data_IF_629313310645
#
_entry.id   IF_629313310645
#
_cell.length_a   1.000
_cell.length_b   1.000
_cell.length_c   1.000
_cell.angle_alpha   90.00
_cell.angle_beta   90.00
_cell.angle_gamma   90.00
#
_symmetry.space_group_name_H-M   'P 1'
#
loop_
_entity.id
_entity.type
_entity.pdbx_description
1 polymer ?
#
# COMPACT_ATOMS: atom_id res chain seq x y z
N UNK A 1 -38.60 -15.35 -35.90
CA UNK A 1 -38.47 -13.97 -35.41
C UNK A 1 -37.85 -13.67 -34.75
N UNK A 2 -36.92 -12.99 -34.16
CA UNK A 2 -36.21 -12.12 -34.98
C UNK A 2 -34.92 -11.79 -33.93
N UNK A 3 -33.93 -11.67 -34.22
CA UNK A 3 -32.81 -10.79 -33.28
C UNK A 3 -32.89 -9.01 -33.17
N UNK A 4 -32.81 -8.61 -32.38
CA UNK A 4 -32.64 -7.69 -31.92
C UNK A 4 -31.44 -6.96 -31.19
N UNK A 5 -30.51 -6.65 -32.14
CA UNK A 5 -29.31 -6.08 -31.67
C UNK A 5 -29.78 -5.08 -30.95
N UNK A 6 -28.90 -4.52 -29.25
CA UNK A 6 -28.90 -3.37 -28.85
C UNK A 6 -27.61 -2.59 -28.78
N UNK A 7 -28.13 -1.63 -29.75
CA UNK A 7 -26.73 -0.46 -29.81
C UNK A 7 -27.23 0.28 -28.07
N UNK A 8 -25.89 0.16 -27.99
CA UNK A 8 -25.11 1.31 -26.98
C UNK A 8 -25.02 2.53 -27.44
N UNK A 9 -25.03 3.37 -27.72
CA UNK A 9 -24.38 4.48 -27.70
C UNK A 9 -24.37 5.18 -26.48
N UNK A 10 -23.01 5.42 -25.53
CA UNK A 10 -23.31 5.84 -24.75
C UNK A 10 -22.17 7.46 -24.94
N UNK A 11 -23.00 8.38 -24.83
CA UNK A 11 -23.16 10.15 -24.96
C UNK A 11 -22.37 10.15 -23.22
N UNK A 12 -21.10 10.01 -23.42
CA UNK A 12 -20.76 10.75 -22.05
C UNK A 12 -20.86 12.21 -22.02
N UNK A 13 -22.21 12.40 -21.06
CA UNK A 13 -22.56 13.52 -20.93
C UNK A 13 -21.69 14.21 -19.73
N UNK A 14 -20.82 15.56 -19.87
CA UNK A 14 -20.19 16.24 -19.09
C UNK A 14 -21.21 16.41 -17.79
N UNK A 15 -21.13 15.67 -16.51
CA UNK A 15 -21.37 16.18 -15.30
C UNK A 15 -20.25 17.18 -14.58
N UNK A 16 -20.25 18.65 -14.77
CA UNK A 16 -19.68 19.42 -13.75
C UNK A 16 -20.09 19.09 -11.85
N UNK A 17 -19.01 18.66 -11.76
CA UNK A 17 -18.97 18.52 -10.29
C UNK A 17 -18.40 20.01 -9.75
N UNK A 18 -19.05 20.83 -8.75
CA UNK A 18 -18.65 22.15 -8.44
C UNK A 18 -17.88 21.89 -6.94
N UNK A 19 -16.54 23.21 -6.63
CA UNK A 19 -15.89 22.68 -5.87
C UNK A 19 -15.55 22.70 -4.35
N UNK A 20 -14.71 21.59 -3.84
CA UNK A 20 -14.53 22.19 -2.38
C UNK A 20 -12.82 22.37 -2.04
N UNK A 21 -12.87 23.28 -1.28
CA UNK A 21 -11.56 23.75 -0.90
C UNK A 21 -10.23 23.41 -0.07
N UNK A 22 -9.21 23.70 -0.97
CA UNK A 22 -8.34 24.35 -0.39
C UNK A 22 -7.16 25.12 -0.17
N UNK A 23 -7.42 26.01 0.13
CA UNK A 23 -6.71 27.14 -0.08
C UNK A 23 -5.35 26.62 0.28
N UNK A 24 -4.16 26.52 -0.52
CA UNK A 24 -2.67 26.63 -0.64
C UNK A 24 -2.13 27.40 -1.30
N UNK A 25 -2.00 29.05 -1.20
CA UNK A 25 -1.16 29.86 -1.68
C UNK A 25 0.60 29.10 -1.34
N UNK A 26 1.49 28.73 -2.30
CA UNK A 26 2.89 28.35 -2.24
C UNK A 26 3.14 29.62 -2.41
N UNK A 27 3.67 30.76 -1.08
CA UNK A 27 4.35 31.61 -1.10
C UNK A 27 5.94 31.67 -2.04
N UNK A 28 6.19 31.00 -2.57
CA UNK A 28 7.38 30.11 -3.38
C UNK A 28 7.13 29.56 -4.66
N UNK A 29 7.48 29.91 -5.57
CA UNK A 29 7.24 28.59 -6.87
C UNK A 29 8.95 27.74 -6.84
N UNK A 30 9.92 27.71 -6.06
CA UNK A 30 11.19 27.15 -5.93
C UNK A 30 11.26 26.38 -5.40
N UNK A 31 11.62 25.20 -5.87
CA UNK A 31 11.85 23.80 -4.86
C UNK A 31 13.17 24.00 -3.58
N UNK A 32 13.52 23.47 -2.67
CA UNK A 32 14.03 23.54 -1.80
C UNK A 32 15.37 22.85 -2.40
N UNK A 33 16.57 23.50 -2.58
CA UNK A 33 17.61 22.91 -2.69
C UNK A 33 18.64 22.24 -1.92
N UNK A 34 18.18 21.03 -1.74
CA UNK A 34 18.77 20.33 -0.71
C UNK A 34 20.28 19.70 -1.50
N UNK A 35 21.32 20.93 -0.63
CA UNK A 35 22.94 20.75 -0.71
C UNK A 35 23.39 19.15 -0.79
N UNK A 36 23.37 17.95 -1.65
CA UNK A 36 23.92 17.01 -1.26
C UNK A 36 25.21 17.05 -1.08
N UNK A 37 25.53 16.98 -0.11
CA UNK A 37 27.53 16.49 0.79
C UNK A 37 27.81 15.38 0.01
N UNK A 38 29.06 16.01 -1.02
CA UNK A 38 29.76 15.02 -2.17
C UNK A 38 30.75 13.77 -1.28
N UNK A 39 30.24 12.72 -1.49
CA UNK A 39 30.74 11.37 -1.44
C UNK A 39 31.41 10.90 -2.97
N UNK A 40 32.06 11.31 -3.67
CA UNK A 40 31.89 10.85 -4.94
C UNK A 40 33.15 9.68 -4.53
N UNK A 41 32.85 8.66 -5.89
CA UNK A 41 33.92 7.37 -5.84
C UNK A 41 33.04 6.32 -5.82
N UNK A 42 31.41 6.59 -6.46
CA UNK A 42 30.94 5.16 -6.59
C UNK A 42 30.05 5.38 -6.98
N UNK A 43 29.16 5.00 -8.37
CA UNK A 43 27.95 5.24 -9.14
C UNK A 43 28.12 5.29 -11.28
N UNK A 44 29.81 5.70 -11.51
CA UNK A 44 29.79 6.50 -12.55
C UNK A 44 29.81 5.14 -13.26
N UNK A 45 29.78 4.15 -12.72
CA UNK A 45 30.08 2.83 -13.86
C UNK A 45 28.14 2.24 -14.22
N UNK A 46 27.07 2.66 -13.07
CA UNK A 46 25.77 2.50 -13.21
C UNK A 46 25.20 3.81 -13.66
N UNK A 47 25.59 4.74 -13.92
CA UNK A 47 24.54 5.89 -14.58
C UNK A 47 25.33 5.49 -16.56
N UNK A 48 26.48 4.91 -16.45
CA UNK A 48 27.25 4.86 -18.40
C UNK A 48 25.87 3.70 -18.09
N UNK A 49 25.33 2.46 -17.76
CA UNK A 49 24.47 1.05 -17.66
C UNK A 49 23.48 2.08 -17.61
N UNK A 50 22.83 2.71 -17.20
CA UNK A 50 21.55 3.03 -17.32
C UNK A 50 21.32 3.83 -18.10
N UNK A 51 21.96 4.81 -18.98
CA UNK A 51 22.40 5.83 -19.69
C UNK A 51 22.27 5.09 -21.29
N UNK A 52 23.11 3.64 -21.15
CA UNK A 52 22.96 2.67 -22.41
C UNK A 52 21.67 1.66 -22.49
N UNK A 53 21.13 1.82 -21.54
CA UNK A 53 19.62 0.61 -21.27
C UNK A 53 19.13 1.96 -21.98
N UNK A 54 18.90 3.40 -21.57
CA UNK A 54 17.60 3.83 -21.59
C UNK A 54 18.05 4.56 -23.29
N UNK A 55 19.46 4.48 -24.18
CA UNK A 55 19.42 4.79 -25.41
C UNK A 55 19.15 3.40 -26.08
N UNK A 56 19.27 2.13 -25.49
CA UNK A 56 18.43 1.28 -26.54
C UNK A 56 17.05 0.97 -26.28
N UNK A 57 16.69 1.30 -25.41
CA UNK A 57 15.23 1.14 -24.99
C UNK A 57 14.71 2.57 -25.98
N UNK A 58 15.00 3.61 -25.87
CA UNK A 58 14.65 4.58 -27.07
C UNK A 58 14.85 4.10 -28.42
N UNK A 59 15.67 3.54 -28.79
CA UNK A 59 16.30 3.62 -30.13
C UNK A 59 15.24 1.87 -30.30
N UNK A 60 14.66 1.08 -29.66
CA UNK A 60 13.51 0.04 -29.66
C UNK A 60 12.27 0.49 -29.82
N UNK A 61 12.17 2.00 -29.15
CA UNK A 61 10.62 2.23 -29.06
C UNK A 61 10.84 3.46 -30.27
N UNK A 62 11.47 3.98 -31.00
CA UNK A 62 11.89 4.47 -31.77
C UNK A 62 11.79 3.56 -33.25
N UNK A 63 12.02 2.18 -33.18
CA UNK A 63 12.40 1.16 -34.19
C UNK A 63 10.71 0.45 -33.50
N UNK A 64 10.00 0.08 -32.58
CA UNK A 64 8.49 0.32 -32.79
C UNK A 64 7.55 1.44 -33.56
N UNK A 65 7.88 2.05 -33.33
CA UNK A 65 7.50 3.52 -33.55
C UNK A 65 7.57 3.07 -35.43
N UNK A 66 8.34 2.64 -35.51
CA UNK A 66 9.32 3.32 -37.42
C UNK A 66 8.19 1.75 -37.95
N UNK A 67 7.67 0.45 -37.16
CA UNK A 67 6.76 -0.97 -37.33
C UNK A 67 5.49 -0.43 -38.03
N UNK A 68 5.51 0.10 -39.32
CA UNK A 68 4.35 0.24 -39.59
C UNK A 68 3.18 -0.39 -38.80
N UNK A 69 1.94 -0.26 -38.33
CA UNK A 69 0.88 -0.34 -38.17
C UNK A 69 0.23 -1.05 -39.21
N UNK A 70 -0.26 -2.24 -38.77
CA UNK A 70 -0.92 -3.20 -39.64
C UNK A 70 -1.75 -2.65 -40.64
N UNK A 71 -2.57 -1.58 -39.62
CA UNK A 71 -3.57 -0.38 -40.29
C UNK A 71 -2.45 0.13 -41.46
N UNK A 72 -1.38 0.78 -41.17
CA UNK A 72 -0.75 1.64 -42.34
C UNK A 72 -0.61 0.47 -43.34
N UNK A 73 0.11 -0.62 -43.03
CA UNK A 73 0.07 -1.55 -43.87
C UNK A 73 -1.21 -2.16 -45.19
N UNK A 74 -2.15 -1.99 -44.75
CA UNK A 74 -3.12 -1.80 -45.43
C UNK A 74 -3.40 -1.03 -46.34
N UNK A 75 -3.32 0.20 -45.68
CA UNK A 75 -3.50 1.64 -46.69
C UNK A 75 -2.47 1.94 -47.53
N UNK A 76 -1.31 1.24 -47.04
CA UNK A 76 -0.40 1.35 -48.40
C UNK A 76 -0.96 0.45 -49.27
N UNK A 77 -1.07 -1.03 -49.33
CA UNK A 77 -1.39 -2.00 -49.88
C UNK A 77 -2.59 -1.46 -50.92
N UNK A 78 -3.88 -1.03 -50.30
CA UNK A 78 -5.31 -0.40 -51.10
C UNK A 78 -4.32 0.43 -52.25
N UNK A 79 -3.32 1.52 -51.21
CA UNK A 79 -2.93 2.68 -52.70
C UNK A 79 -2.28 2.21 -53.62
N UNK A 80 -1.18 0.81 -53.53
CA UNK A 80 -0.32 0.26 -54.31
C UNK A 80 -1.70 -0.07 -54.97
N UNK A 81 -2.32 -1.27 -55.27
CA UNK A 81 -3.59 -1.17 -55.96
C UNK A 81 -4.27 -0.66 -56.30
N UNK A 82 -4.53 0.75 -56.18
CA UNK A 82 -5.19 1.62 -56.22
C UNK A 82 -4.37 2.47 -57.97
N UNK A 83 -3.08 2.29 -57.45
CA UNK A 83 -2.20 2.94 -58.52
C UNK A 83 -2.28 1.77 -59.71
N UNK A 84 -2.02 0.30 -59.66
CA UNK A 84 -1.81 -0.74 -60.91
C UNK A 84 -3.14 -0.59 -61.31
N UNK A 85 -4.27 -0.23 -60.72
CA UNK A 85 -5.23 -0.31 -61.68
C UNK A 85 -5.35 0.78 -63.05
N UNK A 86 -5.20 2.14 -62.34
CA UNK A 86 -4.72 3.07 -63.43
C UNK A 86 -3.84 3.09 -64.41
N UNK A 87 -3.06 2.06 -64.01
CA UNK A 87 -1.82 2.04 -65.10
C UNK A 87 -2.38 1.17 -66.22
N UNK A 88 -3.08 0.04 -65.36
CA UNK A 88 -3.80 -1.22 -66.51
C UNK A 88 -5.08 -0.39 -67.28
N UNK A 89 -5.54 1.01 -66.99
CA UNK A 89 -6.50 1.04 -68.03
C UNK A 89 -5.79 2.14 -68.35
N UNK A 90 -4.51 3.13 -68.32
CA UNK A 90 -3.85 4.07 -69.14
C UNK A 90 -3.29 2.82 -70.40
N UNK A 91 -2.99 1.47 -70.09
CA UNK A 91 -2.33 0.39 -71.30
C UNK A 91 -3.64 0.23 -72.14
N UNK A 92 -4.89 -0.34 -71.48
CA UNK A 92 -6.00 -0.44 -72.42
C UNK A 92 -6.78 0.81 -73.00
N UNK A 93 -6.31 1.69 -72.87
CA UNK A 93 -6.73 3.17 -74.01
C UNK A 93 -5.77 3.27 -74.83
N UNK A 94 -4.52 3.25 -74.88
CA UNK A 94 -3.30 3.17 -75.77
C UNK A 94 -3.49 1.71 -76.38
N UNK A 95 -4.28 0.69 -76.45
CA UNK A 95 -4.10 -0.49 -77.03
C UNK A 95 -5.38 0.02 -78.28
N UNK A 96 -6.75 0.63 -77.32
CA UNK A 96 -7.99 1.54 -78.82
C UNK A 96 -7.56 2.20 -79.41
N UNK A 97 -6.48 3.06 -78.99
CA UNK A 97 -6.05 4.59 -80.19
C UNK A 97 -5.11 3.77 -80.85
N UNK A 98 -4.67 2.24 -80.69
CA UNK A 98 -3.72 1.43 -81.83
C UNK A 98 -4.42 0.72 -82.93
N UNK A 99 -5.73 0.36 -82.37
CA UNK A 99 -6.97 -0.22 -82.85
C UNK A 99 -7.52 0.68 -83.92
N UNK A 100 -7.82 2.44 -83.39
CA UNK A 100 -8.20 2.98 -84.88
C UNK A 100 -7.66 3.21 -86.01
N UNK A 101 -6.15 3.10 -85.81
CA UNK A 101 -5.43 3.48 -87.11
C UNK A 101 -5.32 2.18 -87.85
N UNK A 102 -5.74 0.25 -87.80
CA UNK A 102 -6.81 -0.33 -88.66
C UNK A 102 -7.78 -0.16 -88.95
N UNK A 103 -8.93 0.61 -88.21
CA UNK A 103 -9.95 0.27 -89.20
C UNK A 103 -9.67 1.39 -90.10
N UNK A 104 -9.13 2.81 -90.03
CA UNK A 104 -8.99 3.55 -90.97
C UNK A 104 -8.08 3.16 -92.54
N UNK A 105 -6.99 1.65 -92.26
CA UNK A 105 -6.88 1.09 -93.19
C UNK A 105 -8.08 0.26 -93.72
N UNK A 106 -8.81 -0.40 -92.93
CA UNK A 106 -10.21 -1.21 -93.54
C UNK A 106 -10.78 -0.52 -94.28
N UNK A 107 -11.00 0.73 -94.33
CA UNK A 107 -11.97 1.88 -94.03
C UNK A 107 -11.55 2.29 -96.01
N UNK A 108 -10.10 2.20 -95.82
CA UNK A 108 -9.10 2.30 -97.22
C UNK A 108 -9.50 1.12 -98.53
N UNK A 109 -9.31 0.39 -97.67
CA UNK A 109 -9.44 -1.46 -98.43
C UNK A 109 -11.14 -1.11 -98.74
N UNK A 110 -12.20 -0.96 -98.29
CA UNK A 110 -13.18 -0.79 -98.70
C UNK A 110 -13.75 -0.04 -99.79
N UNK A 111 -13.26 1.84 -99.25
CA UNK A 111 -13.24 2.37 -100.69
C UNK A 111 -12.99 1.82 -101.70
N UNK A 112 -11.46 1.77 -101.68
CA UNK A 112 -10.88 1.11 -102.76
C UNK A 112 -11.74 -0.54 -103.63
N UNK A 113 -12.16 -0.78 -102.94
CA UNK A 113 -13.00 -2.52 -103.23
C UNK A 113 -14.45 -1.77 -104.07
N UNK A 114 -14.55 -0.88 -103.46
CA UNK A 114 -16.19 -0.20 -103.84
C UNK A 114 -15.71 0.94 -105.50
N UNK A 115 -14.19 1.24 -105.31
CA UNK A 115 -13.51 2.22 -107.02
C UNK A 115 -13.70 1.23 -107.82
N UNK A 116 -13.32 -0.48 -107.36
CA UNK A 116 -12.63 -1.41 -108.30
C UNK A 116 -13.93 -2.00 -109.68
N UNK A 117 -15.10 -1.99 -108.40
CA UNK A 117 -16.01 -1.97 -109.66
C UNK A 117 -16.49 -0.78 -110.66
N UNK A 118 -16.29 0.10 -110.46
CA UNK A 118 -16.32 1.21 -111.47
C UNK A 118 -15.54 1.59 -112.14
N UNK A 119 -14.25 0.63 -111.81
CA UNK A 119 -12.97 1.46 -112.76
C UNK A 119 -12.80 0.66 -114.42
N UNK A 120 -12.30 0.49 -115.22
CA UNK A 120 -12.05 -0.20 -116.83
C UNK A 120 -10.66 0.19 -117.22
N UNK A 121 -10.03 -1.01 -117.28
CA UNK A 121 -8.53 -1.18 -118.31
C UNK A 121 -7.47 -0.42 -117.35
N UNK A 122 -6.68 0.27 -117.52
CA UNK A 122 -5.37 0.24 -116.78
C UNK A 122 -5.55 1.16 -115.74
N UNK A 123 -6.85 1.61 -115.37
CA UNK A 123 -7.11 2.42 -113.67
C UNK A 123 -7.82 1.27 -112.91
N UNK A 124 -8.01 0.01 -113.60
CA UNK A 124 -8.48 -0.98 -112.97
C UNK A 124 -7.50 -1.60 -112.39
N UNK A 125 -6.26 -2.05 -113.78
CA UNK A 125 -5.11 -2.45 -112.37
C UNK A 125 -4.26 -1.92 -111.61
N UNK A 126 -4.40 -0.33 -111.82
CA UNK A 126 -3.58 0.68 -110.81
C UNK A 126 -4.81 0.26 -109.09
N UNK A 127 -6.28 0.33 -109.65
CA UNK A 127 -6.62 -0.01 -108.10
C UNK A 127 -6.51 -1.57 -107.53
N UNK A 128 -6.46 -2.37 -108.85
CA UNK A 128 -6.23 -3.57 -108.18
C UNK A 128 -4.85 -3.80 -107.48
N UNK A 129 -3.40 -2.99 -108.08
CA UNK A 129 -2.59 -2.81 -106.94
C UNK A 129 -2.68 -2.41 -105.93
N UNK A 130 -3.30 -1.16 -105.94
CA UNK A 130 -3.34 -0.23 -104.53
C UNK A 130 -4.31 -0.66 -103.51
N UNK A 131 -4.93 -1.99 -103.89
CA UNK A 131 -5.79 -3.02 -103.06
C UNK A 131 -4.59 -3.62 -102.77
N UNK A 132 -3.90 -4.62 -103.46
CA UNK A 132 -2.78 -5.39 -102.94
C UNK A 132 -1.74 -4.83 -102.12
N UNK A 133 -1.81 -3.64 -102.31
CA UNK A 133 -0.61 -2.86 -101.51
C UNK A 133 -1.18 -2.96 -100.09
N UNK A 134 -2.40 -2.40 -99.83
CA UNK A 134 -3.29 -1.53 -98.95
C UNK A 134 -3.39 -2.91 -98.05
N UNK A 135 -3.91 -4.38 -98.50
CA UNK A 135 -3.60 -5.84 -98.22
C UNK A 135 -2.31 -6.08 -97.56
N UNK A 136 -1.11 -5.96 -98.15
CA UNK A 136 0.34 -6.11 -97.86
C UNK A 136 0.30 -5.47 -96.74
N UNK A 137 0.31 -4.12 -96.74
CA UNK A 137 0.68 -3.23 -95.48
C UNK A 137 -0.54 -3.13 -94.16
N UNK A 138 -1.72 -3.58 -94.29
CA UNK A 138 -2.32 -4.41 -93.17
C UNK A 138 -1.63 -5.55 -92.27
N UNK A 139 -1.51 -6.37 -93.60
CA UNK A 139 -0.55 -8.00 -92.77
C UNK A 139 0.34 -7.33 -92.45
N UNK A 140 1.68 -6.74 -92.49
CA UNK A 140 2.89 -6.38 -92.11
C UNK A 140 2.82 -5.30 -91.23
N UNK A 141 1.59 -4.36 -90.80
CA UNK A 141 1.56 -3.54 -89.73
C UNK A 141 0.46 -4.42 -88.59
N UNK A 142 0.08 -5.33 -88.91
CA UNK A 142 -0.47 -6.31 -87.84
C UNK A 142 0.76 -7.35 -87.36
N UNK A 143 1.77 -8.06 -88.34
CA UNK A 143 2.06 -8.85 -87.49
C UNK A 143 3.51 -7.74 -86.86
N UNK A 144 3.54 -6.70 -87.28
CA UNK A 144 4.98 -6.25 -86.43
C UNK A 144 4.03 -5.72 -85.36
N UNK A 145 2.85 -5.62 -85.10
CA UNK A 145 2.37 -5.52 -83.43
C UNK A 145 2.43 -6.33 -82.53
N UNK A 146 1.69 -7.59 -83.08
CA UNK A 146 1.85 -9.03 -82.71
C UNK A 146 2.79 -9.32 -82.02
N UNK A 147 4.42 -9.15 -83.11
CA UNK A 147 5.41 -9.24 -82.33
C UNK A 147 5.83 -8.20 -81.34
N UNK A 148 5.82 -7.44 -81.37
CA UNK A 148 5.71 -6.17 -80.46
C UNK A 148 5.06 -6.71 -79.25
N UNK A 149 4.32 -6.71 -79.37
CA UNK A 149 3.17 -7.07 -77.95
C UNK A 149 3.66 -8.51 -77.27
N UNK A 150 3.90 -9.39 -78.27
CA UNK A 150 4.55 -10.96 -77.95
C UNK A 150 6.03 -10.25 -76.57
N UNK A 151 6.37 -9.86 -77.64
CA UNK A 151 7.87 -9.63 -76.87
C UNK A 151 7.77 -9.03 -75.58
N UNK A 152 7.16 -7.73 -75.44
CA UNK A 152 6.48 -7.24 -74.31
C UNK A 152 5.94 -7.95 -72.67
N UNK A 153 5.29 -9.00 -73.94
CA UNK A 153 4.37 -9.79 -72.86
C UNK A 153 5.40 -11.22 -72.08
N UNK A 154 6.34 -11.40 -72.83
CA UNK A 154 7.20 -12.20 -72.53
C UNK A 154 8.18 -11.77 -71.57
N UNK A 155 8.52 -10.24 -71.90
CA UNK A 155 9.29 -10.10 -70.83
C UNK A 155 8.38 -9.34 -69.37
N UNK A 156 7.08 -9.44 -69.37
CA UNK A 156 6.24 -9.01 -68.04
C UNK A 156 5.91 -10.17 -67.40
N UNK A 157 5.64 -11.61 -68.41
CA UNK A 157 5.48 -12.92 -67.68
C UNK A 157 6.80 -13.25 -66.89
N UNK A 158 8.17 -12.39 -67.33
CA UNK A 158 9.39 -13.14 -66.82
C UNK A 158 9.37 -12.26 -65.25
N UNK A 159 9.22 -10.77 -65.51
CA UNK A 159 9.72 -10.14 -64.12
C UNK A 159 8.14 -10.92 -63.67
N UNK A 160 6.89 -10.46 -63.63
CA UNK A 160 5.72 -11.77 -62.54
C UNK A 160 6.83 -12.83 -62.22
N UNK A 161 6.55 -13.56 -62.95
CA UNK A 161 7.29 -14.47 -62.23
C UNK A 161 8.40 -14.72 -61.04
N UNK A 162 9.57 -13.57 -61.43
CA UNK A 162 10.35 -13.11 -60.60
C UNK A 162 9.74 -12.33 -59.13
N UNK A 163 8.72 -11.64 -59.04
CA UNK A 163 8.28 -11.07 -58.30
C UNK A 163 7.25 -12.30 -57.23
N UNK A 164 6.51 -12.97 -58.36
CA UNK A 164 5.70 -14.09 -57.02
C UNK A 164 7.26 -14.86 -56.38
N UNK A 165 8.18 -15.01 -57.46
CA UNK A 165 8.97 -15.37 -56.34
C UNK A 165 10.00 -14.85 -54.91
N UNK A 166 9.49 -13.63 -55.12
CA UNK A 166 10.03 -12.90 -54.38
C UNK A 166 9.01 -12.59 -52.93
N UNK A 167 7.50 -12.82 -53.83
CA UNK A 167 6.44 -12.30 -52.45
C UNK A 167 6.35 -14.17 -51.63
N UNK A 168 6.71 -14.86 -52.76
CA UNK A 168 6.15 -16.45 -51.72
C UNK A 168 7.66 -16.11 -50.69
N UNK A 169 8.87 -15.94 -50.94
CA UNK A 169 10.56 -15.71 -50.16
C UNK A 169 9.55 -15.09 -48.85
N UNK A 170 9.33 -13.39 -49.57
CA UNK A 170 8.93 -12.91 -48.05
C UNK A 170 7.52 -13.18 -47.31
N UNK A 171 6.84 -14.12 -48.23
CA UNK A 171 6.18 -14.50 -47.00
C UNK A 171 6.23 -15.86 -45.81
N UNK A 172 7.52 -16.15 -46.40
CA UNK A 172 7.96 -17.55 -45.75
C UNK A 172 8.50 -17.35 -44.77
N UNK A 173 10.05 -16.13 -45.19
CA UNK A 173 10.68 -15.70 -44.11
C UNK A 173 9.71 -14.30 -42.92
N UNK A 174 8.36 -14.01 -43.56
CA UNK A 174 7.34 -13.29 -42.36
C UNK A 174 6.79 -14.74 -41.60
N UNK A 175 6.09 -15.85 -42.02
CA UNK A 175 5.92 -17.03 -41.30
C UNK A 175 6.81 -17.08 -40.36
N UNK A 176 8.33 -17.36 -40.90
CA UNK A 176 9.46 -17.91 -39.67
C UNK A 176 9.70 -16.93 -38.51
N UNK A 177 9.28 -15.82 -38.87
CA UNK A 177 9.90 -14.51 -37.78
C UNK A 177 8.69 -14.78 -36.85
N UNK A 178 7.68 -14.69 -37.29
CA UNK A 178 6.39 -14.81 -36.51
C UNK A 178 6.17 -16.13 -35.27
N UNK A 179 6.80 -17.21 -36.49
CA UNK A 179 6.60 -18.69 -35.40
C UNK A 179 7.75 -18.59 -34.57
N UNK A 180 9.05 -17.73 -34.81
CA UNK A 180 10.13 -18.01 -33.60
C UNK A 180 9.45 -17.03 -32.60
N UNK A 181 9.16 -15.86 -32.73
CA UNK A 181 8.45 -14.87 -31.93
C UNK A 181 7.41 -15.60 -30.54
N UNK A 182 6.40 -16.20 -31.34
CA UNK A 182 5.66 -16.99 -30.68
C UNK A 182 6.59 -17.54 -30.03
N UNK A 183 7.22 -19.08 -29.94
CA UNK A 183 7.99 -19.63 -29.66
C UNK A 183 8.80 -18.90 -28.27
N UNK A 184 9.69 -17.80 -28.44
CA UNK A 184 10.21 -16.57 -27.50
C UNK A 184 9.22 -16.65 -26.37
N UNK A 185 8.10 -16.29 -26.97
CA UNK A 185 6.99 -15.44 -25.88
C UNK A 185 6.57 -16.89 -25.01
N UNK A 186 6.33 -17.87 -25.57
CA UNK A 186 6.01 -19.35 -25.09
C UNK A 186 7.00 -19.46 -24.31
N UNK A 187 8.35 -19.57 -24.34
CA UNK A 187 9.62 -19.78 -23.20
C UNK A 187 9.92 -18.80 -22.06
N UNK A 188 9.45 -17.66 -22.58
CA UNK A 188 9.22 -16.51 -21.65
C UNK A 188 7.93 -17.03 -20.40
N UNK A 189 6.67 -17.30 -21.31
CA UNK A 189 5.42 -17.42 -20.34
C UNK A 189 5.73 -18.63 -19.41
N UNK A 190 6.28 -19.81 -20.05
CA UNK A 190 6.75 -20.51 -19.20
C UNK A 190 7.44 -20.57 -18.12
N UNK A 191 8.89 -19.81 -18.05
CA UNK A 191 9.42 -19.40 -16.86
C UNK A 191 8.77 -18.58 -16.20
N UNK A 192 8.35 -17.52 -16.27
CA UNK A 192 7.24 -16.96 -15.87
C UNK A 192 6.45 -17.46 -14.47
N UNK A 193 5.76 -18.90 -15.86
CA UNK A 193 4.70 -19.28 -14.26
C UNK A 193 5.61 -20.36 -13.47
N UNK A 194 6.78 -20.63 -14.46
CA UNK A 194 7.50 -21.85 -13.46
C UNK A 194 8.27 -21.13 -11.73
N UNK A 195 8.63 -19.60 -12.43
CA UNK A 195 9.29 -18.46 -11.09
C UNK A 195 7.68 -18.57 -10.16
N UNK A 196 6.17 -18.08 -10.76
CA UNK A 196 5.19 -17.98 -9.51
C UNK A 196 5.20 -19.29 -8.97
N UNK A 197 5.02 -20.44 -9.92
CA UNK A 197 4.80 -21.80 -9.32
C UNK A 197 5.66 -22.11 -7.84
N UNK A 198 7.04 -21.39 -7.88
CA UNK A 198 8.32 -21.48 -6.85
C UNK A 198 8.10 -21.05 -5.99
N UNK A 199 7.41 -19.25 -5.83
CA UNK A 199 7.12 -18.78 -5.28
C UNK A 199 5.59 -19.41 -4.05
N UNK A 200 4.56 -19.35 -5.11
CA UNK A 200 3.61 -20.22 -4.57
C UNK A 200 4.21 -21.59 -3.40
N UNK A 201 5.07 -22.62 -3.75
CA UNK A 201 5.42 -23.68 -2.91
C UNK A 201 6.04 -22.89 -2.08
N UNK A 202 6.90 -22.18 -2.18
CA UNK A 202 7.40 -21.82 -0.68
C UNK A 202 6.59 -20.83 0.28
N UNK A 203 5.80 -20.05 -0.71
CA UNK A 203 4.62 -19.19 0.56
C UNK A 203 3.94 -20.40 1.42
N UNK A 204 3.61 -21.83 0.28
CA UNK A 204 2.29 -22.67 1.24
C UNK A 204 3.59 -23.50 2.21
N UNK A 205 4.97 -23.31 2.31
CA UNK A 205 5.31 -24.15 3.31
C UNK A 205 5.78 -23.57 4.04
N UNK A 206 5.99 -21.58 4.27
CA UNK A 206 5.90 -21.15 4.93
C UNK A 206 4.55 -20.94 6.19
N UNK A 207 3.39 -20.91 5.64
CA UNK A 207 2.16 -21.52 6.06
C UNK A 207 2.12 -22.24 7.03
N UNK A 208 3.09 -23.20 6.67
CA UNK A 208 2.97 -24.59 6.97
C UNK A 208 3.34 -24.56 8.32
N UNK A 209 4.91 -24.28 8.35
CA UNK A 209 5.53 -23.82 9.24
C UNK A 209 4.98 -22.99 10.43
N UNK A 210 4.51 -21.72 9.92
CA UNK A 210 4.07 -20.39 10.72
C UNK A 210 2.83 -21.66 11.67
N UNK A 211 2.15 -21.83 10.63
CA UNK A 211 1.10 -22.94 11.56
C UNK A 211 1.40 -23.97 12.66
N UNK A 212 2.45 -24.81 12.37
CA UNK A 212 3.26 -25.89 13.12
C UNK A 212 4.14 -24.94 14.43
N UNK A 213 4.54 -23.77 14.14
CA UNK A 213 5.88 -22.50 15.07
C UNK A 213 4.45 -22.20 16.08
N UNK A 214 4.02 -21.49 15.70
CA UNK A 214 2.49 -20.85 16.47
C UNK A 214 1.48 -21.93 17.57
N UNK A 215 1.37 -23.50 17.12
CA UNK A 215 0.94 -24.25 17.99
C UNK A 215 1.99 -24.74 19.41
N UNK A 216 3.05 -24.63 18.55
CA UNK A 216 4.42 -24.84 19.80
C UNK A 216 4.59 -23.49 20.71
N UNK A 217 4.50 -22.43 20.79
CA UNK A 217 4.61 -21.53 21.24
C UNK A 217 3.57 -20.39 21.74
N UNK A 218 2.47 -21.22 21.60
CA UNK A 218 0.99 -21.59 22.59
C UNK A 218 1.23 -22.36 23.79
N UNK A 219 1.55 -23.32 22.82
CA UNK A 219 1.79 -24.49 24.35
C UNK A 219 2.64 -24.43 25.43
N UNK A 220 3.87 -23.91 24.82
CA UNK A 220 5.40 -23.74 25.42
C UNK A 220 4.99 -22.28 26.34
N UNK A 221 3.87 -20.87 26.10
CA UNK A 221 3.85 -20.40 27.24
C UNK A 221 2.39 -21.06 28.00
N UNK A 222 1.87 -21.85 27.43
CA UNK A 222 0.53 -22.61 28.56
C UNK A 222 1.66 -22.90 29.66
N UNK A 223 3.04 -23.95 29.41
CA UNK A 223 3.63 -24.21 30.22
C UNK A 223 4.39 -23.56 31.15
N UNK A 224 4.92 -22.17 31.01
CA UNK A 224 5.63 -20.94 31.32
C UNK A 224 4.56 -20.57 32.45
N UNK A 225 3.04 -20.42 31.71
CA UNK A 225 2.32 -19.83 32.38
C UNK A 225 2.16 -20.54 33.65
N UNK A 226 2.00 -22.08 33.77
CA UNK A 226 1.55 -22.93 34.67
C UNK A 226 2.67 -23.34 35.97
N UNK A 227 3.90 -23.03 35.56
CA UNK A 227 5.00 -22.77 35.94
C UNK A 227 4.79 -21.55 37.21
N UNK A 228 4.88 -20.52 36.53
CA UNK A 228 4.62 -19.06 37.36
C UNK A 228 3.25 -18.92 38.05
N UNK A 229 2.64 -20.07 37.77
CA UNK A 229 1.55 -20.08 39.16
C UNK A 229 2.04 -20.96 39.95
N UNK A 230 2.83 -22.28 39.57
CA UNK A 230 3.66 -23.17 40.78
C UNK A 230 4.27 -22.40 41.48
N UNK A 231 5.03 -21.66 41.40
CA UNK A 231 5.96 -20.90 41.24
C UNK A 231 5.67 -20.09 42.98
N UNK A 232 4.38 -19.50 42.05
CA UNK A 232 3.64 -18.24 43.15
C UNK A 232 3.03 -18.96 44.17
N UNK A 233 2.39 -19.70 44.22
CA UNK A 233 1.49 -20.49 45.04
C UNK A 233 2.70 -21.42 45.99
N UNK A 234 4.18 -22.02 45.77
CA UNK A 234 4.75 -22.02 46.68
C UNK A 234 5.70 -21.15 47.39
N UNK A 235 5.44 -20.10 46.89
CA UNK A 235 6.70 -18.64 47.68
C UNK A 235 5.68 -18.08 48.62
N UNK A 236 4.56 -17.64 48.03
CA UNK A 236 3.45 -16.79 48.71
C UNK A 236 3.19 -16.83 50.40
N UNK A 237 2.48 -18.41 50.30
CA UNK A 237 2.46 -18.53 51.63
C UNK A 237 4.06 -18.69 52.73
N UNK A 238 5.23 -19.11 52.12
CA UNK A 238 5.79 -19.01 53.21
C UNK A 238 6.46 -17.78 53.60
N UNK A 239 6.31 -16.50 52.67
CA UNK A 239 6.40 -14.93 52.99
C UNK A 239 5.40 -14.52 53.99
N UNK A 240 4.08 -15.27 53.78
CA UNK A 240 3.20 -15.32 54.71
C UNK A 240 3.44 -15.04 56.36
N UNK A 241 3.91 -16.84 56.58
CA UNK A 241 4.36 -17.41 57.70
C UNK A 241 5.79 -16.95 58.47
N UNK A 242 6.93 -16.53 57.65
CA UNK A 242 7.75 -15.70 58.44
C UNK A 242 7.21 -14.17 58.73
N UNK A 243 6.54 -13.64 57.99
CA UNK A 243 5.86 -12.42 58.77
C UNK A 243 5.10 -12.65 60.08
N UNK A 244 4.39 -13.50 59.76
CA UNK A 244 3.62 -13.70 60.76
C UNK A 244 4.71 -14.11 62.33
N UNK A 245 5.89 -14.64 61.81
CA UNK A 245 6.62 -15.33 62.62
C UNK A 245 7.24 -14.03 63.32
N UNK A 246 8.06 -13.05 62.70
CA UNK A 246 8.31 -11.84 63.10
C UNK A 246 7.24 -10.59 63.70
N UNK A 247 6.04 -11.01 63.21
CA UNK A 247 4.53 -10.29 64.50
C UNK A 247 4.40 -10.63 65.85
N UNK A 248 4.80 -12.39 65.72
CA UNK A 248 4.75 -13.07 67.09
C UNK A 248 6.09 -12.69 68.02
N UNK A 249 6.94 -12.58 67.27
CA UNK A 249 7.97 -11.76 68.02
C UNK A 249 7.84 -10.27 68.43
N UNK A 250 7.72 -9.78 67.97
CA UNK A 250 7.26 -7.92 68.20
C UNK A 250 6.33 -7.74 69.04
N UNK A 251 5.12 -9.05 69.42
CA UNK A 251 4.31 -8.50 70.38
C UNK A 251 4.59 -9.61 71.56
N UNK A 252 5.50 -10.21 71.33
CA UNK A 252 6.18 -10.71 72.93
C UNK A 252 7.23 -9.49 73.59
N UNK A 253 8.12 -8.92 72.49
CA UNK A 253 8.65 -7.82 73.20
C UNK A 253 8.00 -6.85 73.24
N UNK A 254 6.99 -6.11 72.79
CA UNK A 254 6.00 -5.34 73.28
C UNK A 254 5.21 -5.48 74.60
N UNK A 255 4.83 -6.46 74.65
CA UNK A 255 4.05 -7.14 76.20
C UNK A 255 5.54 -7.36 77.16
N UNK A 256 6.60 -7.63 77.16
CA UNK A 256 7.48 -7.75 78.12
C UNK A 256 8.24 -6.20 78.84
N UNK A 257 7.68 -5.42 77.77
CA UNK A 257 8.58 -3.58 77.68
C UNK A 257 7.32 -3.51 78.16
N UNK A 258 5.56 -3.13 78.20
CA UNK A 258 5.00 -2.77 78.98
C UNK A 258 4.50 -3.41 80.29
N UNK A 259 5.25 -4.54 80.43
CA UNK A 259 5.51 -5.36 82.10
C UNK A 259 5.98 -4.21 82.78
N UNK A 260 7.50 -3.94 82.20
CA UNK A 260 8.83 -3.45 82.49
C UNK A 260 8.61 -1.71 82.93
N UNK A 261 7.87 -1.24 82.07
CA UNK A 261 6.82 0.13 81.99
C UNK A 261 6.46 0.00 83.25
N UNK A 262 5.19 -0.89 83.66
CA UNK A 262 4.66 -0.66 84.72
C UNK A 262 4.90 -0.89 85.70
N UNK A 263 6.17 -1.67 85.84
CA UNK A 263 6.96 -1.76 86.94
C UNK A 263 7.73 -0.51 87.16
N UNK A 264 8.51 0.23 86.78
CA UNK A 264 8.98 1.57 86.41
C UNK A 264 8.27 2.67 86.88
N UNK A 265 6.81 2.55 86.65
CA UNK A 265 5.82 3.60 86.44
C UNK A 265 5.88 3.15 88.31
N UNK A 266 5.60 2.39 88.50
CA UNK A 266 4.70 1.95 90.14
C UNK A 266 6.19 2.04 90.97
N UNK A 267 7.59 2.24 90.54
CA UNK A 267 8.81 2.30 91.57
C UNK A 267 8.54 3.57 91.65
N UNK A 268 8.28 4.57 90.54
CA UNK A 268 8.38 6.10 90.46
C UNK A 268 7.25 6.98 91.21
N UNK A 269 5.84 6.41 90.94
CA UNK A 269 5.17 6.75 91.96
C UNK A 269 4.90 6.42 93.62
N UNK A 270 6.24 4.99 93.93
CA UNK A 270 6.53 5.10 95.05
C UNK A 270 7.74 5.89 95.71
N UNK A 271 8.74 6.26 94.79
CA UNK A 271 9.62 6.88 95.03
C UNK A 271 9.43 8.70 95.52
N UNK A 272 8.24 9.02 94.54
CA UNK A 272 7.62 10.49 94.66
C UNK A 272 6.86 10.81 96.49
N UNK A 273 6.64 9.39 96.98
CA UNK A 273 6.03 9.56 98.14
C UNK A 273 6.87 9.80 99.16
N UNK A 274 7.96 9.37 99.18
CA UNK A 274 9.10 10.02 99.68
C UNK A 274 9.91 11.21 100.56
N UNK A 275 9.60 12.10 99.64
CA UNK A 275 10.29 13.09 99.76
C UNK A 275 9.55 14.29 100.02
N UNK A 276 8.35 14.34 100.66
CA UNK A 276 7.42 15.62 101.68
C UNK A 276 7.93 15.39 102.83
N UNK A 277 8.43 16.40 103.48
CA UNK A 277 8.66 16.17 105.10
C UNK A 277 7.68 17.18 105.65
N UNK A 278 6.45 17.00 105.84
CA UNK A 278 5.43 17.17 106.79
C UNK A 278 4.43 16.44 106.76
N UNK A 279 4.38 15.72 107.92
CA UNK A 279 3.03 15.24 108.05
C UNK A 279 1.73 16.08 107.47
N UNK A 280 1.20 16.16 106.61
CA UNK A 280 -0.50 16.46 106.61
C UNK A 280 -1.44 15.37 107.04
N UNK A 281 -1.88 16.59 108.53
CA UNK A 281 -2.72 16.10 109.17
C UNK A 281 -3.94 15.39 108.70
N UNK A 282 -4.64 15.65 107.34
CA UNK A 282 -5.18 15.31 106.27
C UNK A 282 -4.49 14.77 104.97
N UNK A 283 -5.20 13.90 104.41
CA UNK A 283 -5.10 13.63 103.38
C UNK A 283 -6.69 13.65 101.86
N UNK A 284 -6.41 13.45 100.96
CA UNK A 284 -7.50 13.81 100.27
C UNK A 284 -7.78 12.30 99.58
N UNK A 285 -8.94 11.55 99.52
CA UNK A 285 -9.08 10.41 99.22
C UNK A 285 -9.85 10.42 98.00
N UNK A 286 -10.10 9.67 97.18
CA UNK A 286 -11.02 9.28 95.57
C UNK A 286 -10.37 9.43 94.58
N UNK A 287 -11.03 8.95 93.45
CA UNK A 287 -11.20 9.44 92.16
C UNK A 287 -10.90 10.81 91.47
N UNK A 288 -9.69 11.63 91.18
CA UNK A 288 -10.15 12.91 90.51
C UNK A 288 -10.35 13.21 88.88
N UNK A 289 -11.85 12.43 88.72
CA UNK A 289 -12.51 12.24 87.73
C UNK A 289 -13.98 12.81 87.81
N UNK A 290 -14.51 13.33 86.87
CA UNK A 290 -15.96 13.95 86.57
C UNK A 290 -17.04 13.23 87.12
N UNK A 291 -17.97 13.34 88.08
CA UNK A 291 -19.14 12.37 88.58
C UNK A 291 -18.24 11.87 90.11
N UNK A 292 -17.01 11.73 90.72
CA UNK A 292 -16.36 11.13 91.69
C UNK A 292 -16.60 12.28 92.55
N UNK A 293 -16.14 10.94 94.07
CA UNK A 293 -16.89 12.24 95.28
C UNK A 293 -14.75 12.57 95.88
N UNK A 294 -14.70 13.09 96.37
CA UNK A 294 -13.58 13.79 96.79
C UNK A 294 -13.66 14.05 98.29
N UNK A 295 -13.32 12.61 98.87
CA UNK A 295 -13.29 13.08 101.06
C UNK A 295 -12.39 13.46 101.40
N UNK A 296 -12.04 13.77 102.67
CA UNK A 296 -10.88 14.54 103.24
C UNK A 296 -10.86 12.94 104.29
N UNK A 297 -9.71 12.68 104.93
CA UNK A 297 -9.67 11.33 105.95
C UNK A 297 -8.44 12.19 106.59
N UNK A 298 -8.30 11.81 108.04
CA UNK A 298 -7.29 12.00 108.78
C UNK A 298 -6.28 10.98 108.61
N UNK A 299 -5.08 11.63 108.54
CA UNK A 299 -4.04 10.60 108.36
C UNK A 299 -3.64 9.92 109.65
N UNK A 300 -4.19 10.48 110.69
CA UNK A 300 -2.94 9.41 112.17
C UNK A 300 -4.30 9.84 113.06
N UNK A 301 -4.56 8.89 114.09
CA UNK A 301 -5.43 9.01 115.63
C UNK A 301 -5.58 10.36 116.42
N UNK A 302 -4.24 10.87 115.74
CA UNK A 302 -4.48 12.29 117.18
C UNK A 302 -4.52 13.46 116.33
N UNK A 303 -5.32 13.46 114.67
CA UNK A 303 -5.35 14.59 114.34
C UNK A 303 -7.13 15.26 114.86
N UNK A 304 -7.13 16.19 114.69
CA UNK A 304 -8.57 17.26 115.12
C UNK A 304 -9.70 15.84 114.61
N UNK A 305 -10.98 16.39 115.55
CA UNK A 305 -12.02 15.52 114.55
C UNK A 305 -12.54 16.77 114.04
N UNK A 306 -13.04 16.14 113.14
CA UNK A 306 -13.09 16.62 111.17
C UNK A 306 -14.65 17.76 111.60
N UNK A 307 -15.52 17.45 112.52
CA UNK A 307 -16.37 18.13 113.46
C UNK A 307 -15.95 19.69 113.69
N UNK A 308 -14.85 19.77 114.27
CA UNK A 308 -14.40 21.12 114.86
C UNK A 308 -13.27 21.72 113.87
N UNK A 309 -13.06 21.22 112.62
CA UNK A 309 -12.58 21.74 111.82
C UNK A 309 -13.57 22.89 110.72
N UNK A 310 -13.07 23.85 110.56
CA UNK A 310 -13.30 24.49 109.13
C UNK A 310 -12.96 24.33 108.09
N UNK A 311 -13.86 23.38 107.25
CA UNK A 311 -13.21 23.11 105.98
C UNK A 311 -13.96 23.79 104.89
N UNK A 312 -13.09 23.93 104.12
CA UNK A 312 -13.38 25.13 102.50
C UNK A 312 -12.73 24.59 101.61
N UNK A 313 -13.79 24.34 100.57
CA UNK A 313 -13.81 23.93 99.19
C UNK A 313 -13.28 25.25 98.50
N UNK A 314 -12.19 25.13 97.02
CA UNK A 314 -11.66 26.08 96.32
C UNK A 314 -11.56 24.95 95.06
N UNK A 315 -12.08 26.55 93.99
CA UNK A 315 -11.46 25.39 92.47
C UNK A 315 -10.32 26.61 91.71
N UNK A 316 -9.30 25.74 91.36
CA UNK A 316 -8.36 26.71 90.90
C UNK A 316 -8.67 26.98 89.59
N UNK A 317 -8.81 28.14 89.05
CA UNK A 317 -9.14 29.02 87.58
C UNK A 317 -7.46 28.61 86.58
N UNK A 318 -7.64 29.00 85.81
CA UNK A 318 -6.46 28.14 84.86
C UNK A 318 -5.69 29.73 84.82
N UNK A 319 -6.00 31.00 84.85
CA UNK A 319 -5.59 32.13 84.34
C UNK A 319 -4.85 32.77 85.13
N UNK A 320 -4.90 32.72 86.13
CA UNK A 320 -3.73 33.20 87.29
C UNK A 320 -3.48 32.40 88.89
N UNK A 321 -3.62 30.89 88.53
CA UNK A 321 -3.75 30.67 90.20
C UNK A 321 -4.27 30.90 90.80
N UNK A 322 -5.54 31.74 90.82
CA UNK A 322 -6.05 32.38 92.09
C UNK A 322 -7.35 31.46 92.24
N UNK A 323 -7.13 31.11 93.56
CA UNK A 323 -8.53 30.05 94.02
C UNK A 323 -9.32 30.75 94.08
N UNK A 324 -10.41 30.51 93.51
CA UNK A 324 -12.09 30.92 93.51
C UNK A 324 -12.82 29.51 94.68
N UNK A 325 -13.37 30.46 95.59
CA UNK A 325 -14.03 29.72 96.83
C UNK A 325 -15.52 29.17 96.16
N UNK A 326 -15.98 27.86 96.51
CA UNK A 326 -17.10 27.39 95.95
C UNK A 326 -17.70 27.82 97.44
N UNK A 327 -18.85 28.27 96.95
CA UNK A 327 -19.85 28.63 98.51
C UNK A 327 -20.73 27.46 98.74
N UNK A 328 -20.76 27.06 99.44
CA UNK A 328 -21.87 25.94 100.08
C UNK A 328 -20.85 25.30 101.61
N UNK A 329 -21.78 24.78 102.31
CA UNK A 329 -21.78 24.21 104.09
C UNK A 329 -20.51 23.22 103.94
N UNK A 330 -19.36 23.42 104.25
CA UNK A 330 -18.29 22.72 104.54
C UNK A 330 -18.11 21.24 104.73
N UNK A 331 -18.78 20.56 104.03
CA UNK A 331 -18.69 19.28 104.35
C UNK A 331 -17.35 18.70 103.89
N UNK A 332 -17.12 17.68 104.88
CA UNK A 332 -15.89 17.12 104.63
C UNK A 332 -15.61 15.70 103.70
N UNK A 333 -16.90 15.61 102.28
CA UNK A 333 -16.99 15.29 100.90
C UNK A 333 -17.16 16.17 99.94
N UNK A 334 -16.69 16.40 99.28
CA UNK A 334 -17.10 16.74 97.98
C UNK A 334 -17.42 15.87 96.43
N UNK A 335 -18.40 16.65 96.16
CA UNK A 335 -18.99 16.16 94.57
C UNK A 335 -17.93 16.55 92.93
N UNK A 336 -17.47 15.93 92.87
CA UNK A 336 -16.23 16.48 90.89
C UNK A 336 -17.74 16.57 90.13
N UNK A 337 -17.83 17.72 90.18
CA UNK A 337 -19.14 18.22 88.74
C UNK A 337 -18.72 18.59 87.63
#
# INVERSE_FOLDING_TARGET
>A
MTRMGRDFSYTAQRDAVSPVSADVIFASSRFPNYKNRANNNLEDAKLVSMKEEFRNETAQLLDQQNRLSVRDLASKFEKGLAAATKLSDETKLQDVASLEKHVLLENLREALESLRGRAVGKNKDDVEEAIAMASCFFVESLAFQLTQRESELVQEKAEVKKLASFLKQASEDAKKLVDEERAFARTEIEKARAAVQRVEEALQEQERLSRANGKQDVEELMKEVQEARRIKMLHQPSKVMDMDHELQVLRMQLAEKSKSSLKLQKELAMSRRGEKNAPDFFELDGTESLGSYLEIHPCFDKAPELLECSIQWYRLTCEDGQKCLISGIGLHQFLTL
#
